data_IF_111059071793
#
_entry.id   IF_111059071793
#
_cell.length_a   1.000
_cell.length_b   1.000
_cell.length_c   1.000
_cell.angle_alpha   90.00
_cell.angle_beta   90.00
_cell.angle_gamma   90.00
#
_symmetry.space_group_name_H-M   'P 1'
#
loop_
_entity.id
_entity.type
_entity.pdbx_description
1 polymer ?
#
# COMPACT_ATOMS: atom_id res chain seq x y z
N UNK A 1 18.99 50.88 -11.09
CA UNK A 1 17.62 49.67 -11.21
C UNK A 1 17.88 48.87 -12.29
N UNK A 2 18.44 48.74 -13.23
CA UNK A 2 19.06 47.64 -14.17
C UNK A 2 19.68 45.90 -13.41
N UNK A 3 20.53 46.27 -12.42
CA UNK A 3 20.52 45.66 -11.56
C UNK A 3 19.25 44.74 -10.67
N UNK A 4 18.57 45.89 -9.96
CA UNK A 4 17.51 44.79 -10.02
C UNK A 4 16.40 44.32 -10.63
N UNK A 5 16.41 44.00 -11.64
CA UNK A 5 15.95 42.90 -12.87
C UNK A 5 16.52 41.81 -12.67
N UNK A 6 17.85 41.59 -12.98
CA UNK A 6 19.16 40.45 -13.22
C UNK A 6 18.03 39.68 -11.97
N UNK A 7 18.01 39.91 -10.54
CA UNK A 7 17.81 38.94 -9.57
C UNK A 7 16.25 38.59 -9.39
N UNK A 8 15.20 39.12 -9.80
CA UNK A 8 13.93 38.84 -10.01
C UNK A 8 13.63 37.28 -11.32
N UNK A 9 14.79 37.95 -12.34
CA UNK A 9 14.67 36.87 -13.50
C UNK A 9 14.86 35.38 -13.47
N UNK A 10 16.22 35.30 -12.30
CA UNK A 10 16.63 34.21 -11.53
C UNK A 10 15.54 33.59 -10.95
N UNK A 11 15.25 33.98 -9.71
CA UNK A 11 14.58 33.49 -8.65
C UNK A 11 13.17 32.85 -9.42
N UNK A 12 12.70 33.32 -10.40
CA UNK A 12 11.64 33.04 -11.20
C UNK A 12 12.05 31.65 -12.31
N UNK A 13 12.82 31.35 -12.69
CA UNK A 13 13.80 30.25 -12.96
C UNK A 13 14.36 28.76 -12.35
N UNK A 14 14.03 29.14 -11.20
CA UNK A 14 14.31 28.31 -9.73
C UNK A 14 12.89 27.72 -9.54
N UNK A 15 12.16 28.08 -9.28
CA UNK A 15 10.79 27.90 -8.93
C UNK A 15 10.23 26.87 -10.14
N UNK A 16 10.26 26.60 -11.22
CA UNK A 16 10.24 25.36 -12.05
C UNK A 16 10.30 23.63 -11.82
N UNK A 17 11.44 23.79 -10.90
CA UNK A 17 12.50 22.57 -10.86
C UNK A 17 11.71 21.67 -9.67
N UNK A 18 10.36 21.78 -9.08
CA UNK A 18 10.05 20.49 -8.40
C UNK A 18 9.29 19.88 -9.03
N UNK A 19 10.41 18.93 -9.41
CA UNK A 19 10.15 17.98 -10.19
C UNK A 19 9.62 16.42 -8.91
N UNK A 20 8.84 16.15 -9.20
CA UNK A 20 8.38 14.48 -8.47
C UNK A 20 9.34 13.22 -8.80
N UNK A 21 10.00 13.04 -7.58
CA UNK A 21 10.77 11.84 -7.24
C UNK A 21 9.98 10.38 -7.65
N UNK A 22 8.76 10.22 -7.88
CA UNK A 22 8.09 9.12 -7.92
C UNK A 22 6.96 9.53 -8.87
N UNK A 23 6.84 9.01 -9.57
CA UNK A 23 5.12 8.63 -10.48
C UNK A 23 4.36 6.80 -10.24
N UNK A 24 3.41 6.79 -10.01
CA UNK A 24 2.78 6.21 -10.04
C UNK A 24 1.99 5.57 -11.00
N UNK A 25 1.93 5.20 -12.05
CA UNK A 25 1.00 4.81 -13.41
C UNK A 25 0.83 2.95 -12.98
N UNK A 26 -0.65 2.38 -14.28
CA UNK A 26 -1.08 1.51 -14.41
C UNK A 26 -0.11 0.95 -15.44
N UNK A 27 0.45 1.38 -16.20
CA UNK A 27 1.11 1.19 -17.58
C UNK A 27 2.61 0.82 -17.17
N UNK A 28 2.93 -0.26 -18.06
CA UNK A 28 4.35 -1.47 -18.10
C UNK A 28 4.46 0.00 -19.25
N UNK A 29 5.77 0.48 -18.78
CA UNK A 29 6.27 1.26 -20.38
C UNK A 29 7.28 0.51 -20.39
N UNK A 30 7.50 -0.27 -21.54
CA UNK A 30 8.40 -1.28 -21.63
C UNK A 30 9.81 -0.31 -22.08
N UNK A 31 9.71 0.88 -22.25
CA UNK A 31 11.06 2.05 -22.88
C UNK A 31 11.70 2.84 -22.07
N UNK A 32 11.68 2.53 -20.65
CA UNK A 32 11.83 3.31 -20.04
C UNK A 32 12.90 2.53 -19.17
N UNK A 33 14.03 3.27 -18.99
CA UNK A 33 15.33 2.67 -18.17
C UNK A 33 15.07 2.88 -16.97
N UNK A 34 14.07 3.78 -16.31
CA UNK A 34 14.16 4.07 -14.81
C UNK A 34 13.81 2.56 -14.41
N UNK A 35 14.32 2.33 -13.03
CA UNK A 35 13.89 1.52 -12.22
C UNK A 35 12.09 1.35 -11.71
N UNK A 36 11.46 0.19 -12.16
CA UNK A 36 9.80 -0.04 -12.14
C UNK A 36 9.72 -0.72 -11.27
N UNK A 37 8.85 -0.41 -10.04
CA UNK A 37 8.27 -1.70 -9.35
C UNK A 37 6.79 -1.97 -8.79
N UNK A 38 6.74 -3.22 -9.52
CA UNK A 38 4.91 -3.38 -9.25
C UNK A 38 4.54 -3.20 -7.73
N UNK A 39 3.26 -3.05 -7.85
CA UNK A 39 2.51 -3.32 -6.65
C UNK A 39 1.24 -3.32 -6.72
N UNK A 40 0.43 -3.89 -6.03
CA UNK A 40 -1.12 -3.80 -6.09
C UNK A 40 -1.97 -3.14 -4.23
N UNK A 41 -2.99 -2.24 -4.88
CA UNK A 41 -3.57 -1.76 -3.57
C UNK A 41 -4.17 -3.37 -2.79
N UNK A 42 -4.32 -2.72 -1.83
CA UNK A 42 -5.20 -4.18 -0.53
C UNK A 42 -6.33 -4.47 -0.99
N UNK A 43 -6.74 -5.05 -0.54
CA UNK A 43 -8.35 -5.68 -0.42
C UNK A 43 -8.44 -7.04 1.07
N UNK A 44 -9.16 -6.14 1.85
CA UNK A 44 -10.17 -7.59 3.03
C UNK A 44 -10.72 -8.29 2.44
N UNK A 45 -9.68 -9.88 3.11
CA UNK A 45 -11.17 -10.31 3.51
C UNK A 45 -11.20 -10.96 4.33
N UNK A 46 -12.38 -11.95 4.70
CA UNK A 46 -13.22 -12.45 6.21
C UNK A 46 -12.76 -13.78 5.94
N UNK A 47 -12.64 -14.81 6.46
CA UNK A 47 -12.63 -15.98 6.81
C UNK A 47 -14.16 -16.16 7.81
N UNK A 48 -14.81 -16.93 7.51
CA UNK A 48 -16.02 -17.07 8.14
C UNK A 48 -15.81 -18.36 8.11
N UNK A 49 -16.03 -18.79 9.42
CA UNK A 49 -16.21 -20.46 9.66
C UNK A 49 -18.00 -20.72 10.30
N UNK A 50 -19.11 -21.14 9.40
CA UNK A 50 -20.07 -21.53 9.86
C UNK A 50 -20.03 -23.44 10.43
N UNK A 51 -20.54 -23.68 11.28
CA UNK A 51 -20.58 -25.04 12.23
C UNK A 51 -21.89 -25.03 12.59
N UNK A 52 -22.43 -26.49 12.35
CA UNK A 52 -23.74 -26.87 12.82
C UNK A 52 -23.30 -27.73 13.74
N UNK A 53 -23.82 -27.65 15.22
CA UNK A 53 -23.46 -28.27 16.43
C UNK A 53 -24.79 -29.32 16.62
N UNK A 54 -24.58 -30.75 15.87
CA UNK A 54 -25.50 -31.61 16.36
C UNK A 54 -26.21 -31.81 17.81
N UNK A 55 -25.14 -31.45 18.68
CA UNK A 55 -25.93 -31.68 19.97
C UNK A 55 -26.27 -30.87 20.75
N UNK A 56 -25.98 -29.50 20.12
CA UNK A 56 -26.90 -28.41 20.30
C UNK A 56 -28.25 -28.42 19.99
N UNK A 57 -28.05 -28.91 18.74
CA UNK A 57 -28.98 -28.76 17.28
C UNK A 57 -29.29 -26.92 16.70
N UNK A 58 -28.00 -26.50 17.23
CA UNK A 58 -27.46 -25.03 16.91
C UNK A 58 -26.31 -24.43 15.65
N UNK A 59 -27.21 -23.78 14.75
CA UNK A 59 -25.93 -23.19 13.94
C UNK A 59 -25.30 -21.99 14.36
N UNK A 60 -23.85 -22.16 15.10
CA UNK A 60 -22.45 -21.44 14.95
C UNK A 60 -21.97 -20.91 14.11
N UNK A 61 -21.56 -19.14 14.06
CA UNK A 61 -21.06 -18.70 13.37
C UNK A 61 -19.31 -17.76 14.01
N UNK A 62 -18.36 -18.15 13.36
CA UNK A 62 -17.17 -17.89 14.33
C UNK A 62 -16.40 -17.10 13.05
N UNK A 63 -15.64 -15.68 13.05
CA UNK A 63 -15.32 -14.83 12.39
C UNK A 63 -13.74 -14.17 13.17
N UNK A 64 -13.13 -14.01 12.31
CA UNK A 64 -11.81 -12.88 12.54
C UNK A 64 -12.41 -11.60 12.57
N UNK A 65 -11.78 -10.74 13.76
CA UNK A 65 -12.31 -9.25 13.34
C UNK A 65 -11.71 -8.67 12.78
N UNK A 66 -9.93 -9.47 12.76
CA UNK A 66 -9.02 -9.05 12.02
C UNK A 66 -9.05 -9.35 10.49
N UNK A 67 -9.43 -8.74 9.49
CA UNK A 67 -9.73 -8.99 8.07
C UNK A 67 -8.02 -9.79 7.79
N UNK A 68 -7.98 -10.58 6.63
CA UNK A 68 -7.10 -10.69 5.78
C UNK A 68 -6.61 -9.68 4.93
N UNK A 69 -5.67 -8.77 4.54
CA UNK A 69 -5.82 -8.27 3.69
C UNK A 69 -4.14 -8.91 2.74
N UNK A 70 -5.28 -8.49 1.64
CA UNK A 70 -4.72 -9.57 -0.31
C UNK A 70 -4.33 -8.36 -0.97
N UNK A 71 -3.59 -9.02 -1.90
CA UNK A 71 -3.22 -7.81 -3.16
C UNK A 71 -4.60 -8.24 -4.24
N UNK A 72 -5.46 -7.06 -4.74
CA UNK A 72 -6.28 -6.75 -5.51
C UNK A 72 -5.49 -6.65 -6.74
N UNK A 73 -5.87 -7.87 -7.45
CA UNK A 73 -4.86 -8.12 -8.55
C UNK A 73 -5.74 -7.22 -9.76
N UNK A 74 -6.66 -6.62 -9.28
CA UNK A 74 -7.98 -5.63 -10.51
C UNK A 74 -6.30 -4.06 -10.57
N UNK A 75 -6.09 -3.71 -9.56
CA UNK A 75 -5.73 -2.26 -9.14
C UNK A 75 -4.31 -2.64 -8.95
N UNK A 76 -3.80 -3.30 -9.76
CA UNK A 76 -2.15 -3.00 -10.30
C UNK A 76 -1.60 -1.83 -10.67
N UNK A 77 -0.96 -1.39 -9.75
CA UNK A 77 0.19 -0.02 -10.12
C UNK A 77 1.60 -0.33 -10.43
N UNK A 78 2.51 0.39 -10.76
CA UNK A 78 3.68 0.44 -10.80
C UNK A 78 4.51 1.97 -10.59
N UNK A 79 5.86 1.66 -9.69
CA UNK A 79 6.17 2.97 -9.20
C UNK A 79 7.49 3.18 -10.17
N UNK A 80 7.37 4.52 -11.10
CA UNK A 80 8.91 4.73 -11.99
C UNK A 80 9.43 6.44 -10.54
N UNK A 81 10.48 6.04 -10.37
CA UNK A 81 11.72 6.59 -9.77
C UNK A 81 12.00 7.76 -11.24
N UNK A 82 11.76 8.97 -11.64
CA UNK A 82 12.39 10.19 -12.11
C UNK A 82 14.21 10.43 -11.26
N UNK A 83 14.69 10.23 -12.13
CA UNK A 83 16.30 10.50 -11.67
C UNK A 83 16.86 11.99 -11.54
N UNK A 84 16.82 13.11 -11.21
CA UNK A 84 17.28 14.41 -11.71
C UNK A 84 19.04 14.16 -12.30
N UNK A 85 19.72 14.63 -12.79
CA UNK A 85 21.70 15.04 -13.17
C UNK A 85 22.06 15.31 -11.94
N UNK A 86 21.29 16.00 -11.30
CA UNK A 86 21.63 17.28 -10.59
C UNK A 86 21.44 17.00 -9.01
N UNK A 87 20.65 15.66 -8.73
CA UNK A 87 20.11 15.50 -7.69
C UNK A 87 20.62 13.61 -7.13
N UNK A 88 21.02 13.90 -5.66
CA UNK A 88 21.46 12.65 -5.62
C UNK A 88 20.31 11.94 -4.73
N UNK A 89 19.13 11.45 -5.31
CA UNK A 89 18.18 11.00 -4.91
C UNK A 89 18.09 9.17 -4.56
N UNK A 90 18.02 8.74 -3.72
CA UNK A 90 18.06 7.42 -3.42
C UNK A 90 16.22 7.00 -2.72
N UNK A 91 15.92 6.75 -4.11
CA UNK A 91 14.49 5.64 -3.39
C UNK A 91 14.91 4.13 -3.23
N UNK A 92 13.89 3.92 -2.14
CA UNK A 92 13.71 2.52 -1.10
C UNK A 92 12.03 2.60 -1.42
N UNK A 93 11.61 1.24 -2.09
CA UNK A 93 10.42 0.64 -2.28
C UNK A 93 10.83 -0.84 -2.10
N UNK A 94 9.89 -1.37 -0.83
CA UNK A 94 9.59 -2.79 -0.30
C UNK A 94 8.05 -3.12 -0.39
N UNK A 95 8.15 -4.12 -1.10
CA UNK A 95 6.65 -4.64 -1.55
C UNK A 95 6.82 -6.00 -2.35
N UNK A 96 7.33 -7.02 -0.70
CA UNK A 96 7.33 -8.50 -1.24
C UNK A 96 5.88 -8.87 -1.19
N UNK A 97 4.79 -8.75 -0.88
CA UNK A 97 3.59 -10.05 -1.40
C UNK A 97 3.08 -9.03 -2.49
N UNK A 98 3.82 -8.13 -3.11
CA UNK A 98 3.09 -7.28 -3.84
C UNK A 98 1.99 -5.92 -3.21
N UNK A 99 2.44 -6.05 -2.03
CA UNK A 99 1.50 -5.24 -1.26
C UNK A 99 2.77 -3.93 -0.50
N UNK A 100 2.10 -2.52 -0.72
CA UNK A 100 3.29 -1.88 -0.03
C UNK A 100 3.38 -1.99 1.04
N UNK A 101 4.83 -1.89 1.97
CA UNK A 101 4.99 -2.01 3.09
C UNK A 101 6.46 -0.42 3.59
N UNK A 102 7.03 -0.27 2.70
CA UNK A 102 8.01 0.72 2.84
C UNK A 102 7.97 1.72 1.36
N UNK A 103 7.54 2.86 1.42
CA UNK A 103 8.48 3.93 0.41
C UNK A 103 8.83 4.98 0.94
N UNK A 104 9.92 5.63 0.71
CA UNK A 104 10.65 6.31 1.15
C UNK A 104 11.40 7.19 -0.12
N UNK A 105 11.76 7.91 0.49
CA UNK A 105 12.93 8.88 -0.26
C UNK A 105 14.17 9.88 -0.28
N UNK A 106 15.19 9.32 -0.09
CA UNK A 106 16.21 10.36 0.64
C UNK A 106 16.40 11.38 -0.54
N UNK A 107 16.48 12.78 -0.89
CA UNK A 107 16.68 13.45 -1.46
C UNK A 107 18.17 14.67 -0.75
N UNK A 108 18.89 14.69 -1.45
CA UNK A 108 20.43 15.58 -1.28
C UNK A 108 20.55 16.28 -2.36
N UNK A 109 20.72 17.75 -2.30
CA UNK A 109 21.26 18.03 -3.19
C UNK A 109 22.84 18.20 -3.30
N UNK A 110 23.20 17.71 -4.30
CA UNK A 110 24.90 17.16 -4.37
C UNK A 110 25.69 18.24 -5.08
N UNK A 111 25.26 19.44 -5.38
CA UNK A 111 25.86 20.60 -6.29
C UNK A 111 26.64 20.87 -5.83
N UNK A 112 26.78 21.07 -4.73
CA UNK A 112 28.23 21.81 -3.55
C UNK A 112 29.01 20.44 -3.60
N UNK A 113 28.11 18.89 -3.16
CA UNK A 113 29.33 17.80 -2.91
C UNK A 113 29.99 16.92 -4.40
N UNK A 114 29.30 17.57 -5.39
CA UNK A 114 30.04 17.05 -6.76
C UNK A 114 31.18 17.93 -7.54
N UNK A 115 31.57 19.10 -7.06
CA UNK A 115 32.51 19.72 -6.79
C UNK A 115 33.56 19.20 -6.50
N UNK A 116 33.21 18.67 -4.66
CA UNK A 116 34.28 18.09 -3.99
C UNK A 116 34.23 16.74 -4.52
N UNK A 117 33.29 15.93 -5.00
CA UNK A 117 33.78 14.60 -5.08
C UNK A 117 34.18 14.05 -6.33
N UNK A 118 34.94 15.17 -6.88
CA UNK A 118 35.81 14.67 -8.14
C UNK A 118 36.93 14.31 -7.55
N UNK A 119 37.36 14.43 -6.51
CA UNK A 119 39.11 13.99 -5.70
C UNK A 119 38.44 12.44 -4.59
N UNK A 120 37.69 12.23 -5.00
CA UNK A 120 37.30 11.07 -3.70
C UNK A 120 37.03 9.76 -4.81
N UNK A 121 36.55 10.08 -5.92
CA UNK A 121 36.21 8.34 -6.93
C UNK A 121 37.52 7.44 -6.89
N UNK A 122 38.88 7.96 -6.19
CA UNK A 122 40.29 6.73 -6.76
C UNK A 122 40.33 5.65 -5.35
N UNK A 123 39.43 6.12 -4.72
CA UNK A 123 39.93 5.07 -3.00
C UNK A 123 38.91 3.76 -2.65
N UNK A 124 37.79 3.73 -3.30
CA UNK A 124 37.03 2.45 -2.72
C UNK A 124 36.32 1.68 -3.46
N UNK A 125 37.15 0.32 -4.35
CA UNK A 125 36.32 -0.60 -4.64
C UNK A 125 36.92 -1.86 -3.98
N UNK A 126 36.47 -2.21 -2.84
CA UNK A 126 36.96 -3.53 -2.12
C UNK A 126 35.97 -3.79 -0.98
N UNK A 127 35.61 -5.13 -1.44
CA UNK A 127 34.89 -6.34 -0.69
C UNK A 127 33.27 -6.16 -0.48
N UNK A 128 32.94 -7.44 -1.62
CA UNK A 128 31.82 -7.85 -1.03
C UNK A 128 31.84 -9.52 -1.79
N UNK A 129 31.85 -9.97 -1.18
CA UNK A 129 31.45 -11.74 -0.75
C UNK A 129 31.40 -12.10 0.76
N UNK A 130 30.67 -13.25 1.30
CA UNK A 130 29.55 -14.29 0.16
C UNK A 130 28.61 -14.94 1.16
N UNK A 131 28.27 -15.56 0.84
CA UNK A 131 27.70 -16.77 1.54
C UNK A 131 26.05 -16.68 1.44
N UNK A 132 24.56 -17.31 0.97
CA UNK A 132 24.45 -18.58 0.52
C UNK A 132 24.62 -19.68 1.44
N UNK A 133 23.38 -20.99 1.56
CA UNK A 133 22.51 -21.63 1.02
C UNK A 133 22.03 -22.16 2.69
N UNK A 134 20.81 -22.62 2.49
CA UNK A 134 19.29 -23.80 2.71
C UNK A 134 19.56 -24.81 3.93
N UNK A 135 17.91 -24.90 3.73
CA UNK A 135 17.02 -26.37 4.36
C UNK A 135 16.65 -26.65 5.42
N UNK A 136 15.30 -27.49 6.16
CA UNK A 136 14.10 -27.15 5.11
C UNK A 136 13.75 -28.02 6.49
N UNK A 137 12.51 -28.10 6.69
CA UNK A 137 11.08 -29.14 7.38
C UNK A 137 10.96 -29.46 8.08
N UNK A 138 9.74 -29.41 8.80
CA UNK A 138 8.94 -30.62 9.11
C UNK A 138 7.31 -30.36 9.48
N UNK A 139 6.62 -31.03 9.43
CA UNK A 139 5.01 -30.88 9.48
C UNK A 139 4.46 -31.84 10.83
N UNK A 140 3.21 -31.19 11.34
CA UNK A 140 2.01 -32.38 11.87
C UNK A 140 2.27 -33.60 13.20
N UNK A 141 1.59 -34.05 13.32
CA UNK A 141 -0.15 -34.05 13.63
C UNK A 141 -0.23 -34.50 15.04
N UNK A 142 -1.63 -34.34 15.37
CA UNK A 142 -2.78 -35.49 16.19
C UNK A 142 -4.24 -35.20 16.26
N UNK A 143 -4.79 -36.04 15.95
CA UNK A 143 -6.13 -36.02 16.16
C UNK A 143 -6.43 -37.54 16.91
N UNK A 144 -7.52 -37.80 17.94
CA UNK A 144 -9.25 -38.38 17.87
C UNK A 144 -9.10 -38.94 18.75
N UNK A 145 -10.50 -38.23 19.81
CA UNK A 145 -11.57 -39.43 19.86
C UNK A 145 -13.10 -39.58 19.64
N UNK A 146 -13.37 -40.79 19.64
CA UNK A 146 -15.12 -41.45 18.70
C UNK A 146 -16.16 -41.56 20.35
N UNK A 147 -16.77 -41.78 20.16
CA UNK A 147 -18.21 -41.76 19.29
C UNK A 147 -19.57 -41.49 20.12
N UNK A 148 -20.63 -40.56 19.03
CA UNK A 148 -22.26 -40.97 19.39
C UNK A 148 -22.06 -41.07 18.12
N UNK A 149 -23.65 -41.68 18.01
CA UNK A 149 -24.46 -41.52 16.72
C UNK A 149 -24.77 -40.07 16.45
N UNK A 150 -24.40 -40.12 15.05
CA UNK A 150 -24.69 -38.66 14.37
C UNK A 150 -26.12 -38.10 14.27
N UNK A 151 -26.56 -37.52 14.93
CA UNK A 151 -27.87 -36.77 14.03
C UNK A 151 -27.73 -35.89 13.13
N UNK A 152 -28.69 -36.07 11.84
CA UNK A 152 -28.57 -35.18 10.43
C UNK A 152 -27.75 -33.82 10.72
N UNK A 153 -26.51 -34.42 9.24
CA UNK A 153 -25.58 -32.56 9.25
C UNK A 153 -25.12 -32.32 10.78
N UNK A 154 -24.85 -33.21 11.90
CA UNK A 154 -23.94 -32.69 13.32
C UNK A 154 -22.65 -32.95 12.40
N UNK A 155 -21.72 -31.71 12.58
CA UNK A 155 -20.44 -31.86 12.34
C UNK A 155 -20.34 -30.89 11.28
N UNK A 156 -21.43 -30.88 10.23
CA UNK A 156 -20.91 -30.36 9.20
C UNK A 156 -20.58 -28.83 9.25
N UNK A 157 -18.81 -28.66 8.61
CA UNK A 157 -18.32 -27.26 8.60
C UNK A 157 -17.75 -26.27 7.72
N UNK A 158 -17.99 -25.54 6.91
CA UNK A 158 -17.91 -25.10 6.02
C UNK A 158 -16.91 -23.38 6.26
N UNK A 159 -15.87 -22.66 5.68
CA UNK A 159 -15.14 -21.19 5.41
C UNK A 159 -15.70 -21.06 3.98
N UNK A 160 -16.02 -19.97 4.52
CA UNK A 160 -16.67 -18.81 3.84
C UNK A 160 -15.90 -17.67 3.45
N UNK A 161 -15.00 -17.09 2.36
CA UNK A 161 -14.13 -16.37 2.34
C UNK A 161 -14.49 -14.83 1.48
N UNK A 162 -16.03 -14.25 2.51
CA UNK A 162 -15.73 -12.69 2.58
C UNK A 162 -15.15 -11.92 1.23
N UNK A 163 -14.77 -12.16 0.19
CA UNK A 163 -14.09 -10.75 -0.26
C UNK A 163 -15.15 -9.37 -0.82
N UNK A 164 -14.23 -8.56 -0.14
CA UNK A 164 -15.07 -7.20 0.04
C UNK A 164 -15.56 -6.49 -1.22
N UNK A 165 -15.15 -7.05 -2.16
CA UNK A 165 -15.52 -6.59 -4.11
C UNK A 165 -16.77 -7.47 -3.98
N UNK A 166 -16.96 -8.14 -3.41
CA UNK A 166 -18.35 -9.44 -4.15
C UNK A 166 -18.68 -9.85 -2.82
N UNK A 167 -19.16 -9.45 -2.02
CA UNK A 167 -18.99 -9.95 -0.27
C UNK A 167 -20.60 -10.52 -0.77
N UNK A 168 -21.66 -10.45 -1.67
CA UNK A 168 -23.01 -11.52 -1.67
C UNK A 168 -22.62 -12.72 -1.96
N UNK A 169 -21.06 -13.49 -2.46
CA UNK A 169 -20.30 -14.58 -3.10
C UNK A 169 -19.57 -15.24 -2.41
N UNK A 170 -19.53 -15.06 -1.36
CA UNK A 170 -18.41 -15.80 -0.56
C UNK A 170 -18.22 -17.06 -1.21
N UNK A 171 -16.19 -16.97 -1.01
CA UNK A 171 -16.28 -18.58 -1.86
C UNK A 171 -16.05 -19.44 -0.59
N UNK A 172 -16.80 -20.14 -1.04
CA UNK A 172 -17.24 -21.83 0.25
C UNK A 172 -15.67 -22.77 -0.34
N UNK A 173 -15.24 -23.23 0.83
CA UNK A 173 -14.33 -24.33 1.31
C UNK A 173 -14.83 -25.42 2.17
N UNK A 174 -15.53 -26.43 2.22
CA UNK A 174 -15.69 -27.56 3.02
C UNK A 174 -14.74 -27.95 4.21
N UNK A 175 -14.93 -27.76 5.24
CA UNK A 175 -14.02 -28.80 5.57
C UNK A 175 -14.68 -30.02 6.09
N UNK A 176 -15.70 -30.13 6.07
CA UNK A 176 -16.51 -31.39 6.98
C UNK A 176 -17.31 -31.30 6.01
N UNK A 177 -17.80 -32.19 4.61
CA UNK A 177 -19.16 -31.93 3.95
C UNK A 177 -19.80 -33.38 4.60
N UNK A 178 -20.79 -33.17 4.55
CA UNK A 178 -22.34 -34.18 5.00
C UNK A 178 -22.89 -33.94 3.71
N UNK A 179 -23.69 -35.35 3.43
CA UNK A 179 -24.37 -35.37 2.11
C UNK A 179 -25.53 -35.16 2.30
N UNK A 180 -26.17 -34.16 1.46
CA UNK A 180 -27.50 -33.38 1.66
C UNK A 180 -27.59 -32.11 2.64
N UNK A 181 -26.69 -31.95 3.21
CA UNK A 181 -26.52 -31.08 4.16
C UNK A 181 -25.55 -29.62 3.72
N UNK A 182 -26.15 -28.27 3.02
CA UNK A 182 -25.66 -27.28 2.67
C UNK A 182 -25.89 -26.38 3.88
N UNK A 183 -24.35 -25.94 4.18
CA UNK A 183 -24.32 -24.32 5.09
C UNK A 183 -24.19 -23.36 4.03
N UNK A 184 -25.03 -22.51 3.63
CA UNK A 184 -25.01 -21.18 2.85
C UNK A 184 -25.30 -19.61 3.75
N UNK A 185 -24.09 -18.84 3.76
CA UNK A 185 -23.46 -17.94 4.15
C UNK A 185 -23.78 -16.72 3.16
N UNK A 186 -24.16 -15.92 3.28
CA UNK A 186 -24.17 -14.41 2.87
C UNK A 186 -24.11 -13.41 3.74
N UNK A 187 -23.39 -12.48 2.95
CA UNK A 187 -22.83 -11.34 4.10
C UNK A 187 -23.30 -9.81 3.05
N UNK A 188 -23.21 -9.18 3.60
CA UNK A 188 -23.52 -7.54 2.80
C UNK A 188 -22.75 -6.93 3.74
N UNK A 189 -22.02 -6.06 3.05
CA UNK A 189 -20.83 -4.41 3.64
C UNK A 189 -21.53 -3.17 4.01
N UNK A 190 -21.74 -2.84 5.08
CA UNK A 190 -21.82 -1.25 4.87
C UNK A 190 -20.94 -0.44 5.41
N UNK A 191 -20.19 0.65 4.39
CA UNK A 191 -18.96 1.49 4.99
C UNK A 191 -19.76 2.62 6.00
N UNK A 192 -19.33 2.51 7.24
CA UNK A 192 -19.29 3.01 8.61
C UNK A 192 -18.52 4.27 8.62
N UNK A 193 -18.59 6.08 8.95
CA UNK A 193 -18.50 6.96 8.40
C UNK A 193 -17.79 7.37 7.34
N UNK A 194 -17.48 8.95 6.80
CA UNK A 194 -16.38 9.42 5.84
C UNK A 194 -15.15 8.70 5.70
N UNK A 195 -14.51 8.58 4.59
CA UNK A 195 -13.13 8.67 5.35
C UNK A 195 -11.95 10.16 5.09
N UNK A 196 -12.91 10.63 4.59
CA UNK A 196 -12.73 12.40 4.78
C UNK A 196 -12.03 12.87 5.83
N UNK A 197 -12.28 12.15 7.12
CA UNK A 197 -11.54 13.49 8.30
C UNK A 197 -10.00 12.81 8.25
N UNK A 198 -9.45 11.84 7.56
CA UNK A 198 -8.28 11.66 8.60
C UNK A 198 -6.98 11.77 7.58
N UNK A 199 -7.74 12.44 6.20
CA UNK A 199 -6.38 12.48 5.06
C UNK A 199 -6.95 13.41 4.12
N UNK A 200 -6.26 14.48 4.19
CA UNK A 200 -6.80 15.64 2.88
C UNK A 200 -6.75 16.34 1.84
N UNK A 201 -6.26 14.66 1.55
CA UNK A 201 -6.11 14.53 -0.36
C UNK A 201 -6.48 13.04 -0.13
N UNK A 202 -8.01 13.09 -0.73
CA UNK A 202 -8.63 11.94 -0.97
C UNK A 202 -9.86 12.17 -2.56
N UNK A 203 -9.86 11.22 -2.85
CA UNK A 203 -10.39 10.99 -4.46
C UNK A 203 -10.90 9.71 -4.23
N UNK A 204 -12.86 10.28 -4.33
CA UNK A 204 -13.82 9.20 -4.65
C UNK A 204 -13.23 8.33 -5.86
N UNK A 205 -12.58 8.47 -7.19
CA UNK A 205 -12.12 7.67 -8.34
C UNK A 205 -10.73 7.82 -8.59
N UNK A 206 -10.44 6.89 -9.18
CA UNK A 206 -9.25 6.65 -9.53
C UNK A 206 -8.44 7.99 -10.66
N UNK A 207 -9.34 7.94 -11.59
CA UNK A 207 -9.51 8.99 -13.02
C UNK A 207 -9.33 10.60 -12.23
N UNK A 208 -9.87 11.12 -11.11
CA UNK A 208 -9.85 11.91 -10.54
C UNK A 208 -8.69 12.43 -9.84
N UNK A 209 -7.62 11.25 -8.99
CA UNK A 209 -6.79 10.95 -8.38
C UNK A 209 -5.62 11.57 -9.06
N UNK A 210 -6.03 10.79 -10.30
CA UNK A 210 -4.90 10.97 -11.50
C UNK A 210 -4.72 12.00 -11.73
N UNK A 211 -5.90 12.60 -12.32
CA UNK A 211 -6.26 14.03 -12.34
C UNK A 211 -5.66 15.11 -11.69
N UNK A 212 -5.74 15.21 -10.14
CA UNK A 212 -5.62 15.99 -9.36
C UNK A 212 -4.15 15.83 -9.06
N UNK A 213 -3.72 14.57 -9.24
CA UNK A 213 -1.80 13.94 -8.77
C UNK A 213 -1.25 13.34 -9.64
N UNK A 214 -1.17 13.34 -10.83
CA UNK A 214 -0.43 12.52 -12.25
C UNK A 214 0.55 11.74 -11.63
N UNK A 215 1.58 12.58 -10.70
CA UNK A 215 2.88 12.35 -10.10
C UNK A 215 3.12 12.07 -8.50
N UNK A 216 1.87 11.31 -8.20
CA UNK A 216 1.83 10.67 -6.78
C UNK A 216 1.99 9.06 -6.44
N UNK A 217 1.96 8.86 -5.41
CA UNK A 217 2.00 7.52 -4.90
C UNK A 217 0.70 7.66 -4.09
N UNK A 218 -0.18 6.29 -4.90
CA UNK A 218 -1.74 6.00 -4.86
C UNK A 218 -1.48 4.91 -4.09
N UNK A 219 -2.66 4.86 -2.51
CA UNK A 219 -2.91 3.69 -1.82
C UNK A 219 -4.38 3.69 -1.47
N UNK A 220 -4.87 2.86 -0.45
CA UNK A 220 -6.20 2.87 -0.17
C UNK A 220 -5.95 3.12 1.20
N UNK A 221 -6.90 3.66 2.17
CA UNK A 221 -6.82 4.43 3.75
C UNK A 221 -8.18 3.33 3.94
N UNK A 222 -7.87 3.15 5.23
CA UNK A 222 -8.50 2.29 6.03
C UNK A 222 -10.06 2.91 6.63
N UNK A 223 -10.85 2.25 6.39
CA UNK A 223 -12.39 2.56 6.82
C UNK A 223 -13.15 1.16 7.76
N UNK A 224 -14.06 2.41 8.35
CA UNK A 224 -14.51 1.13 9.46
C UNK A 224 -15.81 0.23 8.28
N UNK A 225 -16.32 -0.93 8.65
CA UNK A 225 -17.48 -1.29 7.71
C UNK A 225 -18.06 -2.28 8.58
N UNK A 226 -19.09 -1.94 8.87
CA UNK A 226 -20.35 -3.09 9.52
C UNK A 226 -20.64 -4.03 8.29
N UNK A 227 -20.25 -5.64 8.91
CA UNK A 227 -20.07 -6.75 7.91
C UNK A 227 -22.04 -7.41 8.43
N UNK A 228 -22.73 -7.79 7.74
CA UNK A 228 -23.79 -8.36 8.27
C UNK A 228 -23.60 -9.65 7.34
N UNK A 229 -23.66 -10.66 8.59
CA UNK A 229 -24.38 -11.94 7.84
C UNK A 229 -25.07 -12.44 8.26
N UNK A 230 -25.70 -13.36 7.13
CA UNK A 230 -27.01 -14.34 7.06
C UNK A 230 -26.22 -15.77 6.42
N UNK A 231 -26.84 -16.48 7.75
CA UNK A 231 -26.18 -17.99 7.34
C UNK A 231 -27.43 -18.58 7.84
N UNK A 232 -27.62 -19.88 7.30
CA UNK A 232 -28.69 -20.96 7.02
C UNK A 232 -28.32 -22.61 6.72
N UNK A 233 -28.71 -23.29 7.17
CA UNK A 233 -28.41 -24.88 6.64
C UNK A 233 -29.67 -24.80 5.93
N UNK A 234 -29.48 -25.85 4.61
CA UNK A 234 -30.23 -26.37 3.82
C UNK A 234 -29.90 -28.33 3.91
N UNK A 235 -31.23 -28.86 4.17
CA UNK A 235 -31.27 -29.99 4.18
C UNK A 235 -32.77 -30.26 3.14
N UNK A 236 -31.57 -31.00 1.90
CA UNK A 236 -32.59 -31.05 0.64
C UNK A 236 -33.24 -29.44 0.48
N UNK A 237 -34.38 -29.57 0.14
CA UNK A 237 -35.31 -28.28 -0.48
C UNK A 237 -35.53 -27.50 0.83
N UNK A 238 -35.42 -28.06 2.20
CA UNK A 238 -35.43 -26.85 3.24
C UNK A 238 -34.63 -26.03 3.96
N UNK A 239 -35.04 -25.51 4.08
CA UNK A 239 -34.25 -24.56 4.83
C UNK A 239 -34.45 -24.26 6.25
N UNK A 240 -33.39 -24.81 7.34
CA UNK A 240 -33.78 -24.99 8.61
C UNK A 240 -32.54 -24.06 9.10
N UNK A 241 -32.53 -23.99 10.19
CA UNK A 241 -31.55 -23.27 11.66
C UNK A 241 -30.86 -21.75 10.69
N UNK A 242 -32.14 -20.85 11.00
CA UNK A 242 -31.28 -19.14 10.08
C UNK A 242 -30.41 -18.58 11.49
N UNK A 243 -29.17 -18.02 11.45
CA UNK A 243 -28.77 -17.11 12.32
C UNK A 243 -28.64 -16.17 11.65
N UNK A 244 -28.14 -14.82 12.18
CA UNK A 244 -28.23 -13.13 11.67
C UNK A 244 -27.29 -12.65 12.47
N UNK A 245 -26.27 -12.79 12.14
CA UNK A 245 -25.27 -11.30 12.90
C UNK A 245 -24.48 -10.41 12.28
N UNK A 246 -24.19 -9.23 13.19
CA UNK A 246 -23.18 -8.30 12.35
C UNK A 246 -22.34 -8.00 13.53
N UNK A 247 -20.97 -7.28 12.71
CA UNK A 247 -19.55 -6.87 13.55
C UNK A 247 -19.38 -5.98 12.66
N UNK A 248 -18.37 -5.29 13.41
CA UNK A 248 -17.15 -3.77 12.46
C UNK A 248 -15.87 -4.09 12.64
N UNK A 249 -15.41 -3.84 11.21
CA UNK A 249 -14.02 -4.07 10.95
C UNK A 249 -13.13 -3.32 10.51
N UNK A 250 -12.28 -2.91 10.56
CA UNK A 250 -11.07 -1.98 9.66
C UNK A 250 -10.87 -2.67 8.40
N UNK A 251 -11.03 -2.06 7.65
CA UNK A 251 -10.94 -2.44 6.00
C UNK A 251 -9.83 -1.54 5.08
N UNK A 252 -9.13 -1.77 3.81
CA UNK A 252 -9.13 -0.87 2.86
C UNK A 252 -10.32 -0.28 2.38
N UNK A 253 -10.33 0.76 2.00
CA UNK A 253 -11.40 1.57 1.53
C UNK A 253 -11.04 1.02 -0.41
N UNK A 254 -12.10 0.56 -0.93
CA UNK A 254 -12.25 0.21 -2.14
C UNK A 254 -12.60 1.36 -3.04
N UNK A 255 -13.03 2.34 -2.62
CA UNK A 255 -14.10 3.16 -3.20
C UNK A 255 -13.25 4.73 -3.38
N UNK A 256 -12.42 4.64 -2.13
CA UNK A 256 -11.65 5.71 -2.37
C UNK A 256 -10.16 5.60 -2.29
N UNK A 257 -9.50 6.42 -3.10
CA UNK A 257 -7.81 6.54 -2.98
C UNK A 257 -7.59 8.06 -2.38
N UNK A 258 -6.55 7.57 -1.61
CA UNK A 258 -5.51 8.57 -1.38
C UNK A 258 -4.12 8.69 -1.92
N UNK A 259 -3.69 9.68 -2.12
CA UNK A 259 -2.27 9.72 -2.68
C UNK A 259 -1.51 10.84 -2.35
N UNK A 260 0.09 10.62 -2.38
CA UNK A 260 0.93 11.24 -1.61
C UNK A 260 2.36 11.77 -2.67
N UNK A 261 2.37 13.17 -2.79
CA UNK A 261 3.59 13.63 -3.75
C UNK A 261 5.02 13.72 -2.86
N UNK A 262 6.18 13.04 -3.76
CA UNK A 262 7.38 13.12 -3.01
C UNK A 262 8.14 13.95 -4.24
N UNK A 263 7.95 15.34 -3.78
CA UNK A 263 8.63 16.69 -4.61
C UNK A 263 9.82 16.40 -3.94
N UNK A 264 10.74 17.31 -4.76
CA UNK A 264 11.95 17.53 -4.71
C UNK A 264 11.91 19.04 -3.97
N UNK A 265 12.94 19.29 -3.28
CA UNK A 265 12.82 20.55 -2.59
C UNK A 265 14.42 21.63 -2.76
N UNK A 266 14.08 22.26 -3.33
CA UNK A 266 15.72 22.96 -4.35
C UNK A 266 16.25 23.37 -2.63
N UNK A 267 17.63 23.09 -2.91
CA UNK A 267 18.85 23.20 -1.76
C UNK A 267 18.47 22.70 -0.06
N UNK A 268 17.88 21.57 -0.08
CA UNK A 268 16.88 20.96 0.88
C UNK A 268 17.55 19.68 0.69
N UNK A 269 17.87 19.18 1.77
CA UNK A 269 17.55 17.47 1.98
C UNK A 269 16.65 17.25 2.45
N UNK A 270 15.67 16.37 1.72
CA UNK A 270 14.49 16.05 2.18
C UNK A 270 14.23 14.74 2.47
N UNK A 271 13.67 13.88 3.54
CA UNK A 271 13.33 12.59 3.95
C UNK A 271 12.01 12.46 4.24
N UNK A 272 11.63 11.80 3.01
CA UNK A 272 9.71 11.39 3.33
C UNK A 272 9.58 10.00 3.16
N UNK A 273 8.79 9.19 4.51
CA UNK A 273 9.16 8.24 4.33
C UNK A 273 7.57 7.45 4.38
N UNK A 274 6.97 7.06 3.46
CA UNK A 274 5.32 6.12 4.30
C UNK A 274 5.91 4.73 4.79
N UNK A 275 5.23 4.33 5.62
CA UNK A 275 5.26 2.79 6.58
C UNK A 275 3.81 2.52 5.97
N UNK A 276 3.48 1.16 5.43
CA UNK A 276 2.09 0.59 5.27
C UNK A 276 2.16 -0.44 5.97
N UNK A 277 0.70 -1.46 6.63
CA UNK A 277 1.18 -2.36 6.67
C UNK A 277 0.29 -3.69 6.11
N UNK A 278 1.18 -4.41 4.72
CA UNK A 278 0.29 -5.30 4.16
C UNK A 278 -0.47 -4.19 3.24
N UNK A 279 0.20 -3.10 2.57
CA UNK A 279 -0.79 -1.90 1.75
C UNK A 279 -1.46 -0.79 2.40
N UNK A 280 -1.84 -1.00 3.54
CA UNK A 280 -2.81 -0.16 4.26
C UNK A 280 -1.91 0.59 4.87
N UNK A 281 -1.62 1.96 4.73
CA UNK A 281 -0.48 2.98 5.51
C UNK A 281 -1.32 3.48 6.86
N UNK A 282 0.17 3.22 7.67
CA UNK A 282 0.40 3.05 9.12
C UNK A 282 0.86 4.14 9.65
N UNK A 283 1.72 5.15 8.76
CA UNK A 283 2.82 6.32 9.15
C UNK A 283 3.11 6.67 8.37
N UNK A 284 3.39 8.38 8.31
CA UNK A 284 4.21 9.18 7.38
C UNK A 284 4.98 9.87 8.28
N UNK A 285 6.11 9.83 7.82
CA UNK A 285 7.68 10.47 8.48
C UNK A 285 8.31 11.46 7.29
N UNK A 286 8.13 12.97 7.93
CA UNK A 286 8.77 14.18 7.06
C UNK A 286 9.72 14.74 7.64
N UNK A 287 10.83 14.86 7.31
CA UNK A 287 11.77 15.43 7.92
C UNK A 287 12.64 16.44 6.89
N UNK A 288 12.01 17.84 7.06
CA UNK A 288 12.51 18.66 5.99
C UNK A 288 13.34 19.72 6.94
N UNK A 289 14.58 19.92 6.81
CA UNK A 289 15.19 20.87 7.21
C UNK A 289 14.93 22.50 6.64
N UNK A 290 15.08 23.50 7.35
CA UNK A 290 14.56 25.25 6.45
C UNK A 290 15.41 25.39 5.18
N UNK A 291 14.70 25.65 4.47
CA UNK A 291 15.11 26.25 2.85
C UNK A 291 16.64 27.17 2.88
N UNK A 292 15.89 28.18 4.04
CA UNK A 292 17.37 29.40 4.32
C UNK A 292 18.46 29.01 4.56
N UNK A 293 18.20 27.80 5.50
CA UNK A 293 19.40 26.97 6.07
C UNK A 293 20.54 26.46 5.18
N UNK A 294 19.33 25.70 4.25
CA UNK A 294 20.05 25.23 3.06
C UNK A 294 20.68 26.05 2.03
N UNK A 295 20.20 27.00 1.86
CA UNK A 295 21.13 28.30 0.71
C UNK A 295 22.32 28.90 1.60
N UNK A 296 21.91 29.11 2.79
CA UNK A 296 23.13 30.04 3.27
C UNK A 296 24.63 28.53 3.51
N UNK A 297 24.52 27.34 3.38
CA UNK A 297 25.32 26.78 2.82
C UNK A 297 25.79 26.60 1.96
N UNK A 298 25.74 27.28 1.10
CA UNK A 298 25.74 27.26 -0.70
C UNK A 298 27.11 28.04 -0.30
N UNK A 299 28.49 28.00 -1.50
CA UNK A 299 29.96 28.22 -1.28
C UNK A 299 29.25 29.56 -2.20
N UNK A 300 30.15 31.04 -1.80
CA UNK A 300 29.93 31.80 -2.22
C UNK A 300 30.25 31.63 -3.63
N UNK A 301 31.90 31.14 -4.32
CA UNK A 301 31.99 30.74 -5.22
C UNK A 301 31.48 30.13 -6.52
N UNK A 302 30.27 28.95 -5.77
CA UNK A 302 29.43 28.55 -6.23
C UNK A 302 27.87 29.64 -6.96
N UNK A 303 27.52 30.45 -5.68
CA UNK A 303 26.83 31.60 -6.81
C UNK A 303 27.31 32.67 -7.71
N UNK A 304 28.94 32.60 -7.89
CA UNK A 304 29.83 33.50 -8.46
C UNK A 304 29.69 32.67 -10.13
N UNK A 305 30.11 31.53 -9.91
CA UNK A 305 29.43 30.27 -11.00
C UNK A 305 28.29 30.79 -12.06
N UNK A 306 27.31 30.61 -11.15
CA UNK A 306 26.23 30.24 -11.75
C UNK A 306 25.56 32.03 -11.72
N UNK A 307 26.02 32.74 -11.42
CA UNK A 307 25.97 34.63 -12.16
C UNK A 307 27.12 34.64 -13.28
N UNK A 308 27.64 34.00 -13.50
CA UNK A 308 29.01 34.31 -14.57
C UNK A 308 28.65 33.47 -16.15
N UNK A 309 27.94 32.27 -15.50
CA UNK A 309 26.82 31.58 -16.62
C UNK A 309 26.04 32.13 -17.25
N UNK A 310 25.45 33.05 -16.32
CA UNK A 310 24.10 33.61 -16.66
C UNK A 310 24.67 34.62 -17.76
N UNK A 311 25.80 35.44 -17.46
CA UNK A 311 26.28 36.56 -18.02
C UNK A 311 26.92 35.93 -19.47
N UNK A 312 27.07 35.22 -19.81
CA UNK A 312 27.24 34.80 -21.21
C UNK A 312 25.76 34.12 -22.27
N UNK A 313 24.92 34.69 -21.59
CA UNK A 313 23.54 34.28 -22.19
C UNK A 313 23.09 35.90 -22.68
#
# INVERSE_FOLDING_TARGET
MKRLVAFFATAVICQSCASSVIETTKDRNKKSDAPLMGYYLPKAQIPVTATFDGEKNSLTLSYSSTPNIVPDIRDRYYIRFHHEVLSSDQLTVSAPDGLLEKVSTTTSDNTSATIEGLNTVLEKSEKLNKLRINNSDVIQQIISELNKEPKPCAGAQSIFNIDFIKPEQPERQDITEIPGCKLVVTASLTALGNAEDLFPTLSETEAEAAKKCPNCLYFRTSRAYKVSLRAHLEQGKNISHQIKNSFTVMAPDLNTLAYVQFKRHPFVDSNQSLEFNKGVLKGISVSRPSEAVGFLKLPAAGLATAIAIKSLD
#
